data_IF_983031427909
#
_entry.id   IF_983031427909
#
_cell.length_a   1.000
_cell.length_b   1.000
_cell.length_c   1.000
_cell.angle_alpha   90.00
_cell.angle_beta   90.00
_cell.angle_gamma   90.00
#
_symmetry.space_group_name_H-M   'P 1'
#
loop_
_entity.id
_entity.type
_entity.pdbx_description
1 polymer ?
#
# COMPACT_ATOMS: atom_id res chain seq x y z
N UNK A 1 36.73 -16.57 35.55
CA UNK A 1 35.99 -17.36 34.88
C UNK A 1 34.35 -16.98 34.60
N UNK A 2 33.50 -16.37 35.73
CA UNK A 2 32.30 -16.26 35.70
C UNK A 2 32.38 -15.14 34.83
N UNK A 3 33.19 -13.53 35.04
CA UNK A 3 32.54 -12.57 34.34
C UNK A 3 32.56 -12.29 33.03
N UNK A 4 33.76 -13.36 32.45
CA UNK A 4 33.94 -13.17 31.19
C UNK A 4 32.68 -13.96 30.39
N UNK A 5 32.18 -15.17 31.19
CA UNK A 5 30.59 -15.61 30.42
C UNK A 5 29.38 -14.48 30.37
N UNK A 6 29.35 -13.55 31.75
CA UNK A 6 28.30 -12.64 31.80
C UNK A 6 28.80 -11.72 30.68
N UNK A 7 29.83 -11.15 30.29
CA UNK A 7 30.69 -10.40 29.20
C UNK A 7 29.82 -10.80 27.89
N UNK A 8 30.19 -12.01 28.25
CA UNK A 8 29.52 -12.96 26.41
C UNK A 8 28.34 -12.73 26.08
N UNK A 9 27.23 -13.37 27.57
CA UNK A 9 26.37 -13.44 27.42
C UNK A 9 25.56 -11.79 26.62
N UNK A 10 26.12 -10.88 27.62
CA UNK A 10 25.80 -9.43 27.01
C UNK A 10 25.90 -8.95 26.13
N UNK A 11 27.13 -9.46 25.19
CA UNK A 11 27.48 -9.45 23.63
C UNK A 11 26.40 -10.06 22.63
N UNK A 12 25.79 -11.80 23.36
CA UNK A 12 24.91 -11.86 22.75
C UNK A 12 23.97 -11.35 22.73
N UNK A 13 22.94 -10.92 23.49
CA UNK A 13 21.91 -10.29 23.94
C UNK A 13 22.05 -9.09 23.20
N UNK A 14 22.95 -8.05 22.98
CA UNK A 14 23.39 -7.03 22.53
C UNK A 14 23.22 -7.23 20.65
N UNK A 15 23.57 -8.19 20.07
CA UNK A 15 23.29 -9.14 18.85
C UNK A 15 22.25 -9.37 18.32
N UNK A 16 21.30 -10.27 19.24
CA UNK A 16 20.26 -10.48 19.38
C UNK A 16 19.36 -9.21 19.29
N UNK A 17 19.26 -8.64 20.55
CA UNK A 17 18.61 -7.35 20.25
C UNK A 17 18.64 -6.25 18.69
N UNK A 18 20.08 -6.01 17.98
CA UNK A 18 20.06 -5.46 17.11
C UNK A 18 19.68 -6.32 15.74
N UNK A 19 19.59 -7.30 15.76
CA UNK A 19 18.57 -8.18 14.44
C UNK A 19 16.82 -8.23 14.67
N UNK A 20 16.60 -7.64 15.73
CA UNK A 20 15.03 -7.39 15.88
C UNK A 20 14.53 -6.57 15.69
N UNK A 21 15.34 -5.28 14.86
CA UNK A 21 15.48 -4.18 14.90
C UNK A 21 14.71 -3.89 13.36
N UNK A 22 14.37 -4.60 12.67
CA UNK A 22 14.15 -4.30 11.12
C UNK A 22 12.85 -4.99 10.89
N UNK A 23 11.71 -4.10 11.53
CA UNK A 23 10.36 -4.19 10.99
C UNK A 23 10.69 -3.49 9.88
N UNK A 24 10.06 -4.26 8.80
CA UNK A 24 9.50 -3.34 7.41
C UNK A 24 7.65 -2.68 7.64
N UNK A 25 8.18 -1.32 8.13
CA UNK A 25 6.75 -1.36 7.71
C UNK A 25 6.32 -0.66 6.58
N UNK A 26 5.65 -1.37 5.68
CA UNK A 26 5.03 -0.71 4.33
C UNK A 26 3.54 -0.69 4.59
N UNK A 27 3.58 0.93 4.35
CA UNK A 27 2.08 1.25 3.63
C UNK A 27 1.18 1.10 3.29
N UNK A 28 0.19 1.07 3.39
CA UNK A 28 -1.46 0.73 2.64
C UNK A 28 -1.04 0.50 1.20
N UNK A 29 -1.10 0.00 0.35
CA UNK A 29 -1.15 -0.26 -1.05
C UNK A 29 -2.60 0.61 -1.32
N UNK A 30 -3.70 0.12 -1.35
CA UNK A 30 -4.95 -0.22 -1.11
C UNK A 30 -5.66 0.45 -0.06
N UNK A 31 -6.66 0.99 -0.66
CA UNK A 31 -7.61 2.20 0.41
C UNK A 31 -8.67 1.79 0.61
N UNK A 32 -9.53 0.54 1.12
CA UNK A 32 -10.96 0.34 1.04
C UNK A 32 -11.43 1.63 1.98
N UNK A 33 -12.72 2.44 1.16
CA UNK A 33 -12.91 3.31 1.55
C UNK A 33 -14.73 2.44 2.00
N UNK A 34 -15.48 1.66 2.82
CA UNK A 34 -16.88 1.17 2.76
C UNK A 34 -18.00 1.64 3.80
N UNK A 35 -19.51 2.00 2.98
CA UNK A 35 -20.51 2.02 3.21
C UNK A 35 -21.11 0.90 3.00
N UNK A 36 -22.35 0.79 4.10
CA UNK A 36 -23.29 -0.49 3.51
C UNK A 36 -23.83 -0.91 2.76
N UNK A 37 -24.00 0.30 2.03
CA UNK A 37 -24.65 0.21 0.26
C UNK A 37 -23.52 0.17 -0.51
N UNK A 38 -22.12 0.76 -0.74
CA UNK A 38 -21.09 1.01 -1.30
C UNK A 38 -20.17 0.89 -0.79
N UNK A 39 -18.83 0.75 -1.69
CA UNK A 39 -17.19 0.50 -1.75
C UNK A 39 -16.64 1.28 -2.33
N UNK A 40 -15.97 2.15 -2.07
CA UNK A 40 -14.75 2.96 -2.85
C UNK A 40 -13.44 2.54 -3.02
N UNK A 41 -12.81 1.45 -3.52
CA UNK A 41 -11.33 1.50 -3.47
C UNK A 41 -10.23 2.17 -4.11
N UNK A 42 -9.27 2.31 -3.64
CA UNK A 42 -8.24 3.31 -3.99
C UNK A 42 -7.02 2.53 -4.18
N UNK A 43 -6.14 3.12 -4.79
CA UNK A 43 -5.01 2.02 -4.59
C UNK A 43 -3.66 3.10 -5.20
N UNK A 44 -2.48 3.20 -4.45
CA UNK A 44 -1.35 4.05 -5.23
C UNK A 44 -0.57 3.48 -5.95
N UNK A 45 -0.08 4.37 -7.22
CA UNK A 45 1.18 3.11 -7.81
C UNK A 45 2.51 3.77 -7.01
N UNK A 46 3.30 3.17 -8.01
CA UNK A 46 4.93 3.39 -7.77
C UNK A 46 5.07 4.88 -8.15
N UNK A 47 4.28 5.50 -8.29
CA UNK A 47 4.67 7.06 -9.03
C UNK A 47 3.50 7.72 -7.54
N UNK A 48 3.47 7.30 -6.35
CA UNK A 48 1.92 7.60 -5.45
C UNK A 48 0.95 8.53 -6.32
N UNK A 49 0.60 7.90 -7.37
CA UNK A 49 -0.61 8.37 -7.81
C UNK A 49 -2.01 7.89 -7.11
N UNK A 50 -2.57 8.64 -6.32
CA UNK A 50 -3.99 8.11 -5.92
C UNK A 50 -5.13 7.86 -6.88
N UNK A 51 -5.20 6.80 -7.52
CA UNK A 51 -6.29 5.98 -8.14
C UNK A 51 -7.55 5.45 -7.31
N UNK A 52 -8.99 5.54 -8.38
CA UNK A 52 -10.06 5.04 -7.91
C UNK A 52 -9.85 3.78 -8.66
N UNK A 53 -10.24 2.35 -8.15
CA UNK A 53 -9.84 1.72 -8.94
C UNK A 53 -10.91 0.25 -8.40
N UNK A 54 -11.90 0.77 -7.75
CA UNK A 54 -13.44 0.63 -8.01
C UNK A 54 -14.32 1.22 -7.02
N UNK A 55 -15.59 1.42 -7.60
CA UNK A 55 -17.05 2.06 -7.57
C UNK A 55 -18.18 1.13 -7.87
N UNK A 56 -18.60 1.00 -6.37
CA UNK A 56 -19.72 0.07 -6.88
C UNK A 56 -20.01 -0.72 -5.21
N UNK A 57 -21.25 -1.75 -5.07
CA UNK A 57 -21.63 -2.71 -4.24
C UNK A 57 -20.34 -3.16 -3.29
N UNK A 58 -20.50 -3.41 -2.19
CA UNK A 58 -19.30 -4.01 -1.34
C UNK A 58 -19.13 -5.15 -1.60
N UNK A 59 -17.72 -5.21 -1.72
CA UNK A 59 -17.22 -6.33 -1.80
C UNK A 59 -17.25 -7.56 -0.93
N UNK A 60 -17.66 -9.02 -0.80
CA UNK A 60 -17.64 -9.79 0.35
C UNK A 60 -16.33 -9.74 0.99
N UNK A 61 -15.42 -9.97 0.31
CA UNK A 61 -13.86 -9.98 0.88
C UNK A 61 -12.75 -9.13 0.81
N UNK A 62 -12.23 -8.87 1.49
CA UNK A 62 -10.70 -8.06 1.61
C UNK A 62 -9.99 -8.54 0.96
N UNK A 63 -9.85 -10.16 0.35
CA UNK A 63 -8.55 -10.56 -0.69
C UNK A 63 -9.51 -10.04 -2.33
N UNK A 64 -10.56 -9.99 -2.70
CA UNK A 64 -10.35 -9.46 -3.82
C UNK A 64 -10.46 -8.44 -4.38
N UNK A 65 -10.01 -7.43 -3.31
CA UNK A 65 -9.38 -5.79 -3.93
C UNK A 65 -8.38 -5.97 -4.41
N UNK A 66 -7.16 -6.69 -4.44
CA UNK A 66 -6.23 -7.08 -5.08
C UNK A 66 -6.55 -7.28 -6.37
N UNK A 67 -7.23 -8.22 -6.87
CA UNK A 67 -7.51 -8.89 -7.84
C UNK A 67 -8.85 -7.90 -9.04
N UNK A 68 -9.14 -7.43 -8.19
CA UNK A 68 -10.38 -5.81 -8.46
C UNK A 68 -9.72 -4.68 -9.29
N UNK A 69 -8.66 -4.30 -8.27
CA UNK A 69 -7.65 -3.58 -8.48
C UNK A 69 -6.89 -3.63 -10.00
N UNK A 70 -6.24 -4.82 -9.66
CA UNK A 70 -5.43 -5.47 -11.45
C UNK A 70 -6.09 -5.15 -12.51
N UNK A 71 -7.71 -5.99 -12.50
CA UNK A 71 -7.97 -6.03 -13.43
C UNK A 71 -8.06 -4.54 -14.17
N UNK A 72 -7.62 -3.31 -13.38
CA UNK A 72 -7.46 -1.99 -14.07
C UNK A 72 -6.31 -1.85 -14.80
N UNK A 73 -6.23 -1.89 -15.88
CA UNK A 73 -5.01 -2.04 -17.12
C UNK A 73 -4.67 -0.28 -17.16
N UNK A 74 -4.07 0.79 -16.31
CA UNK A 74 -3.46 1.78 -16.36
C UNK A 74 -2.06 2.43 -16.62
N UNK A 75 -1.35 1.96 -17.38
CA UNK A 75 -0.29 1.80 -17.12
C UNK A 75 0.72 2.63 -18.28
N UNK A 76 -0.35 3.09 -19.02
CA UNK A 76 0.16 3.96 -20.10
C UNK A 76 0.25 5.44 -19.51
N UNK A 77 1.36 6.45 -20.41
CA UNK A 77 1.87 7.93 -19.76
C UNK A 77 0.30 8.35 -19.56
N UNK A 78 -0.35 8.51 -20.61
CA UNK A 78 -1.60 9.24 -20.83
C UNK A 78 -2.96 8.76 -20.10
N UNK A 79 -3.06 7.69 -20.16
CA UNK A 79 -4.15 6.64 -19.98
C UNK A 79 -4.10 6.48 -18.44
N UNK A 80 -3.28 6.47 -17.72
CA UNK A 80 -3.48 6.58 -16.12
C UNK A 80 -3.28 7.86 -15.06
N UNK A 81 -4.23 8.66 -15.83
CA UNK A 81 -4.66 9.53 -14.97
C UNK A 81 -6.63 10.03 -15.52
N UNK A 82 -7.13 9.02 -15.93
CA UNK A 82 -8.59 8.82 -16.36
C UNK A 82 -9.15 8.82 -14.61
N UNK A 83 -8.59 7.85 -14.13
CA UNK A 83 -9.21 7.69 -12.54
C UNK A 83 -8.46 7.98 -11.45
N UNK A 84 -7.68 8.99 -11.62
CA UNK A 84 -6.60 9.71 -10.64
C UNK A 84 -7.91 10.45 -10.02
N UNK A 85 -7.56 10.48 -8.44
CA UNK A 85 -8.78 11.12 -7.45
C UNK A 85 -8.61 12.81 -7.50
N UNK A 86 -7.45 13.26 -8.52
CA UNK A 86 -7.40 14.65 -8.58
C UNK A 86 -8.06 14.84 -10.26
N UNK A 87 -8.75 13.93 -10.72
CA UNK A 87 -8.96 14.29 -12.28
C UNK A 87 -9.56 15.19 -12.23
N UNK A 88 -9.96 16.71 -12.84
CA UNK A 88 -10.80 17.65 -13.01
C UNK A 88 -11.46 17.44 -14.08
N UNK A 89 -12.81 17.91 -13.53
CA UNK A 89 -14.04 17.67 -14.89
C UNK A 89 -14.04 18.52 -16.09
N UNK A 90 -12.78 18.80 -16.33
CA UNK A 90 -12.51 19.01 -17.93
C UNK A 90 -11.31 18.70 -18.59
N UNK A 91 -10.71 19.41 -19.35
CA UNK A 91 -10.27 19.01 -20.65
C UNK A 91 -8.42 19.32 -19.67
N UNK A 92 -7.90 19.04 -20.29
CA UNK A 92 -6.54 18.47 -20.24
C UNK A 92 -5.74 19.29 -21.11
N UNK A 93 -4.82 20.32 -21.09
CA UNK A 93 -4.34 20.48 -21.85
C UNK A 93 -3.24 19.85 -22.23
N UNK A 94 -3.01 19.22 -23.68
CA UNK A 94 -1.53 17.86 -23.72
C UNK A 94 -0.62 19.11 -24.97
N UNK A 95 -0.57 19.86 -24.66
CA UNK A 95 1.09 21.19 -24.91
C UNK A 95 2.18 20.09 -24.55
#
# INVERSE_FOLDING_TARGET
MKMEKLQYWNKILFFCGFMLGIADVSAQIIIPIATENNMLLMQTDNNNRLRTVYFGKPLENESEYKAVAANYNYDESNAGIYNSAYTPAGTWNLS
#
